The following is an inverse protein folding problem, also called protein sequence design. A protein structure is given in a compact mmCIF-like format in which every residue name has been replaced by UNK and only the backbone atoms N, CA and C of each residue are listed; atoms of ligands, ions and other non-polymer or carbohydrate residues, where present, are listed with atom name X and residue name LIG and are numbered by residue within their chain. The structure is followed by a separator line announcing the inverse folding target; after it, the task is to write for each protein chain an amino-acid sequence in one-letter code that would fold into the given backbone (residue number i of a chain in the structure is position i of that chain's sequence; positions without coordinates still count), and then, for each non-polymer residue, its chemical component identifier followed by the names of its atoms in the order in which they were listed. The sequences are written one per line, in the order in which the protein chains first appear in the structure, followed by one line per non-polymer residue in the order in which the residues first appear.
data_IF_989393501162
#
_entry.id   IF_989393501162
#
_cell.length_a   1.000
_cell.length_b   1.000
_cell.length_c   1.000
_cell.angle_alpha   90.00
_cell.angle_beta   90.00
_cell.angle_gamma   90.00
#
_symmetry.space_group_name_H-M   'P 1'
#
loop_
_entity.id
_entity.type
_entity.pdbx_description
1 polymer ?
#
# COMPACT_ATOMS: atom_id res chain seq x y z
N UNK A 1 -23.46 0.07 -6.66
CA UNK A 1 -22.46 0.85 -6.13
C UNK A 1 -21.99 -0.29 -5.48
N UNK A 2 -22.39 -1.18 -4.17
CA UNK A 2 -21.62 -1.93 -3.36
C UNK A 2 -21.06 -2.73 -4.94
N UNK A 3 -21.09 -3.69 -5.88
CA UNK A 3 -21.23 -4.24 -6.56
C UNK A 3 -20.36 -4.03 -7.72
N UNK A 4 -20.00 -2.49 -7.72
CA UNK A 4 -18.92 -1.72 -7.95
C UNK A 4 -17.78 -2.07 -7.82
N UNK A 5 -17.79 -2.06 -6.55
CA UNK A 5 -16.33 -1.92 -5.52
C UNK A 5 -15.47 -3.90 -6.03
N UNK A 6 -16.29 -4.68 -5.44
CA UNK A 6 -15.92 -5.72 -5.75
C UNK A 6 -15.14 -6.07 -7.19
N UNK A 7 -16.03 -5.61 -8.20
CA UNK A 7 -15.72 -5.54 -9.43
C UNK A 7 -14.17 -4.76 -9.93
N UNK A 8 -14.35 -3.28 -9.34
CA UNK A 8 -12.73 -2.65 -9.48
C UNK A 8 -11.71 -2.97 -8.21
N UNK A 9 -12.20 -3.70 -7.80
CA UNK A 9 -11.03 -4.48 -6.60
C UNK A 9 -10.05 -5.73 -7.61
N UNK A 10 -11.15 -6.62 -8.19
CA UNK A 10 -10.45 -7.55 -9.13
C UNK A 10 -9.85 -6.85 -10.23
N UNK A 11 -10.71 -5.73 -10.79
CA UNK A 11 -9.77 -4.99 -11.91
C UNK A 11 -8.54 -4.68 -11.45
N UNK A 12 -8.35 -3.77 -10.22
CA UNK A 12 -7.15 -3.07 -9.45
C UNK A 12 -6.00 -4.07 -9.83
N UNK A 13 -6.59 -5.65 -8.77
CA UNK A 13 -5.62 -6.84 -8.48
C UNK A 13 -5.10 -7.19 -9.46
N UNK A 14 -5.74 -7.53 -11.20
CA UNK A 14 -5.25 -7.71 -12.29
C UNK A 14 -4.64 -6.55 -12.90
N UNK A 15 -4.88 -5.47 -12.85
CA UNK A 15 -3.45 -4.52 -12.88
C UNK A 15 -2.32 -4.16 -12.16
N UNK A 16 -2.35 -4.53 -10.80
CA UNK A 16 -0.97 -4.44 -10.14
C UNK A 16 -0.19 -5.51 -9.86
N UNK A 17 -0.91 -7.00 -10.46
CA UNK A 17 -0.19 -8.01 -10.22
C UNK A 17 0.05 -8.80 -12.17
N UNK A 18 -0.15 -7.76 -12.81
CA UNK A 18 0.83 -7.51 -14.33
C UNK A 18 1.77 -7.73 -14.01
N UNK A 19 2.48 -6.97 -15.71
CA UNK A 19 3.86 -6.63 -15.59
C UNK A 19 3.96 -5.04 -15.53
N UNK A 20 3.83 -5.38 -13.93
CA UNK A 20 4.46 -3.53 -12.79
C UNK A 20 5.38 -4.03 -12.47
N UNK A 21 5.85 -3.26 -11.77
CA UNK A 21 6.96 -3.15 -10.60
C UNK A 21 6.27 -3.60 -9.32
N UNK A 22 4.78 -3.30 -9.14
CA UNK A 22 4.48 -3.80 -7.83
C UNK A 22 4.41 -5.38 -7.79
N UNK A 23 4.27 -6.24 -8.69
CA UNK A 23 4.41 -7.63 -9.06
C UNK A 23 5.42 -8.10 -8.28
N UNK A 24 6.54 -6.95 -9.07
CA UNK A 24 8.27 -8.15 -9.17
C UNK A 24 8.54 -7.76 -7.69
N UNK A 25 8.26 -6.30 -7.05
CA UNK A 25 8.72 -5.97 -5.74
C UNK A 25 7.81 -7.36 -4.51
N UNK A 26 6.62 -7.33 -4.70
CA UNK A 26 5.73 -8.02 -4.08
C UNK A 26 6.38 -9.55 -4.17
N UNK A 27 6.66 -9.99 -4.90
CA UNK A 27 7.50 -11.28 -5.22
C UNK A 27 9.03 -11.70 -4.37
N UNK A 28 9.48 -10.47 -4.69
CA UNK A 28 10.74 -10.29 -4.39
C UNK A 28 10.77 -10.30 -2.72
N UNK A 29 9.64 -9.64 -2.16
CA UNK A 29 9.73 -9.63 -0.25
C UNK A 29 8.83 -11.10 -0.13
N UNK A 30 8.06 -11.53 -0.94
CA UNK A 30 7.41 -12.54 -0.23
C UNK A 30 8.47 -13.83 -0.20
N UNK A 31 9.04 -13.83 -1.02
CA UNK A 31 10.26 -15.18 -1.22
C UNK A 31 11.23 -15.09 0.61
N UNK A 32 11.17 -13.39 1.08
CA UNK A 32 11.96 -13.87 2.42
C UNK A 32 10.90 -14.10 3.91
N UNK A 33 9.76 -14.61 3.48
CA UNK A 33 9.12 -15.27 4.43
C UNK A 33 8.79 -16.40 4.05
N UNK A 34 9.46 -17.51 3.12
CA UNK A 34 9.63 -18.69 2.75
C UNK A 34 10.88 -19.54 3.19
N UNK A 35 11.97 -18.91 3.47
CA UNK A 35 12.87 -19.64 4.43
C UNK A 35 12.59 -19.52 5.75
N UNK A 36 12.77 -21.07 6.28
CA UNK A 36 12.54 -21.53 7.78
C UNK A 36 13.93 -21.02 8.53
N UNK A 37 13.25 -21.39 9.93
CA UNK A 37 13.97 -20.38 11.21
C UNK A 37 14.84 -20.91 11.45
N UNK A 38 16.12 -19.50 11.60
CA UNK A 38 17.65 -19.75 11.94
C UNK A 38 17.68 -19.70 13.34
N UNK A 39 18.46 -19.88 14.20
CA UNK A 39 19.03 -19.64 15.52
C UNK A 39 18.82 -17.77 15.50
N UNK A 40 19.01 -16.95 14.59
CA UNK A 40 19.20 -15.88 14.91
C UNK A 40 17.85 -15.04 13.71
N UNK A 41 16.64 -15.43 14.47
CA UNK A 41 15.20 -14.92 14.35
C UNK A 41 15.05 -13.49 14.19
N UNK A 42 16.03 -12.66 14.85
CA UNK A 42 16.10 -10.82 15.38
C UNK A 42 16.57 -10.45 13.74
N UNK A 43 17.60 -11.18 13.18
CA UNK A 43 18.31 -10.61 11.96
C UNK A 43 17.96 -11.15 11.19
N UNK A 44 16.81 -12.17 11.22
CA UNK A 44 15.81 -12.55 10.29
C UNK A 44 14.61 -11.37 9.89
N UNK A 45 14.09 -11.20 10.92
CA UNK A 45 13.35 -10.15 10.88
C UNK A 45 13.75 -8.64 10.24
N UNK A 46 14.83 -8.13 11.13
CA UNK A 46 15.80 -7.07 10.15
C UNK A 46 16.24 -7.19 9.37
N UNK A 47 16.32 -8.06 8.52
CA UNK A 47 16.42 -8.28 6.89
C UNK A 47 15.20 -8.16 6.41
N UNK A 48 14.12 -8.73 6.56
CA UNK A 48 12.81 -8.70 6.26
C UNK A 48 12.17 -7.22 6.28
N UNK A 49 12.22 -6.53 7.37
CA UNK A 49 11.47 -5.09 7.56
C UNK A 49 12.82 -4.11 6.91
N UNK A 50 13.52 -4.11 7.08
CA UNK A 50 14.90 -3.11 5.97
C UNK A 50 14.45 -3.56 4.19
N UNK A 51 14.29 -4.91 3.77
CA UNK A 51 14.24 -4.77 2.53
C UNK A 51 12.42 -4.26 2.40
N UNK A 52 11.69 -4.34 3.62
CA UNK A 52 10.09 -3.97 2.91
C UNK A 52 10.27 -2.28 3.55
N UNK A 53 11.31 -1.85 3.85
CA UNK A 53 11.23 -0.43 4.09
C UNK A 53 12.11 -0.02 2.76
N UNK A 54 12.68 -0.29 2.14
CA UNK A 54 13.50 -0.12 0.83
C UNK A 54 12.52 -0.32 -0.13
N UNK A 55 11.36 -0.78 -0.65
CA UNK A 55 10.74 -1.43 -1.63
C UNK A 55 9.08 -0.46 -1.36
N UNK A 56 9.32 -0.20 -0.11
CA UNK A 56 8.26 0.65 0.09
C UNK A 56 7.77 2.05 0.50
N UNK A 57 8.77 2.27 0.40
CA UNK A 57 9.77 3.58 1.23
C UNK A 57 9.28 4.22 2.67
N UNK A 58 8.73 3.34 3.55
CA UNK A 58 8.17 3.55 4.94
C UNK A 58 9.22 4.80 5.70
N UNK A 59 10.56 5.06 5.45
CA UNK A 59 11.32 6.47 5.61
C UNK A 59 11.51 6.03 6.92
N UNK A 60 11.66 4.62 7.07
CA UNK A 60 12.61 4.36 8.77
C UNK A 60 13.85 4.93 8.73
N UNK A 61 14.87 4.75 7.65
CA UNK A 61 16.08 5.03 7.31
C UNK A 61 16.64 6.69 8.19
N UNK A 62 15.33 7.48 8.12
CA UNK A 62 14.96 8.61 8.74
C UNK A 62 15.25 8.11 10.76
N UNK A 63 15.15 7.47 10.78
CA UNK A 63 15.13 6.79 12.99
C UNK A 63 16.37 6.55 13.32
N UNK A 64 17.13 6.73 13.33
CA UNK A 64 18.59 6.80 14.13
C UNK A 64 18.34 5.28 15.26
N UNK A 65 18.35 3.90 14.90
CA UNK A 65 18.26 2.71 15.43
C UNK A 65 17.11 2.53 15.42
N UNK A 66 16.21 2.95 14.26
CA UNK A 66 14.76 2.59 14.54
C UNK A 66 14.50 0.91 13.79
N UNK A 67 15.45 0.41 13.09
CA UNK A 67 14.98 -0.73 11.94
C UNK A 67 15.61 -1.30 13.30
N UNK A 68 16.72 -1.49 14.13
CA UNK A 68 17.12 -2.75 15.40
C UNK A 68 16.12 -2.47 16.21
N UNK A 69 15.67 -1.53 17.00
CA UNK A 69 14.49 -1.81 18.09
C UNK A 69 13.39 -2.41 17.33
N UNK A 70 12.88 -2.08 16.10
CA UNK A 70 11.68 -2.61 15.31
C UNK A 70 11.73 -4.05 15.53
N UNK A 71 12.81 -4.24 14.61
CA UNK A 71 13.22 -5.98 14.65
C UNK A 71 13.56 -6.70 16.06
N UNK A 72 13.92 -5.80 16.91
CA UNK A 72 13.87 -6.92 18.27
C UNK A 72 12.50 -6.78 18.93
N UNK A 73 11.61 -5.85 18.15
CA UNK A 73 10.21 -5.88 19.18
C UNK A 73 9.06 -6.78 18.38
N UNK A 74 9.61 -7.04 17.27
CA UNK A 74 8.93 -8.32 16.34
C UNK A 74 9.83 -9.54 17.08
N UNK A 75 10.66 -9.83 17.03
CA UNK A 75 11.83 -11.34 17.12
C UNK A 75 11.27 -11.60 18.25
N UNK A 76 10.18 -10.93 19.38
CA UNK A 76 9.89 -11.49 20.77
C UNK A 76 8.68 -12.71 20.40
N UNK A 77 8.15 -12.85 19.13
CA UNK A 77 7.43 -13.70 18.88
C UNK A 77 8.10 -14.69 17.52
N UNK A 78 7.82 -15.91 17.70
CA UNK A 78 7.90 -16.58 16.37
C UNK A 78 7.02 -15.85 15.37
N UNK A 79 7.20 -16.48 14.07
CA UNK A 79 6.33 -16.27 12.51
C UNK A 79 4.77 -17.02 13.13
N UNK A 80 4.70 -17.85 13.40
CA UNK A 80 3.59 -18.86 13.48
C UNK A 80 2.99 -18.05 15.00
N UNK A 81 3.35 -18.20 15.93
CA UNK A 81 2.99 -17.00 16.94
C UNK A 81 2.20 -15.69 16.55
N UNK A 82 3.08 -14.58 16.30
CA UNK A 82 2.73 -13.57 15.27
C UNK A 82 1.33 -14.00 14.34
N UNK A 83 1.08 -14.93 13.64
CA UNK A 83 0.37 -15.15 13.33
C UNK A 83 -0.78 -15.44 13.71
N UNK A 84 -0.79 -16.25 14.70
CA UNK A 84 -2.16 -16.05 15.63
C UNK A 84 -2.36 -15.44 16.15
N UNK A 85 -1.42 -14.11 16.79
CA UNK A 85 -2.03 -12.64 17.27
C UNK A 85 -2.62 -11.78 16.30
N UNK A 86 -2.58 -11.97 14.84
CA UNK A 86 -2.73 -11.23 13.73
C UNK A 86 -4.17 -11.58 13.97
N UNK A 87 -4.61 -12.82 13.95
CA UNK A 87 -5.89 -13.75 13.77
C UNK A 87 -7.06 -12.65 14.77
N UNK A 88 -6.80 -12.84 16.12
CA UNK A 88 -7.14 -12.44 16.92
C UNK A 88 -7.19 -10.18 16.70
N UNK A 89 -5.92 -9.73 16.25
CA UNK A 89 -6.22 -8.67 16.59
C UNK A 89 -7.37 -8.29 14.96
N UNK A 90 -7.06 -9.04 14.06
CA UNK A 90 -8.38 -8.94 13.28
C UNK A 90 -9.68 -9.07 13.16
N UNK A 91 -10.42 -9.83 14.71
CA UNK A 91 -11.07 -10.18 15.23
C UNK A 91 -11.73 -9.30 16.19
N UNK A 92 -11.09 -8.65 16.94
CA UNK A 92 -11.31 -7.26 17.50
C UNK A 92 -9.57 -6.28 17.23
N UNK A 93 -9.74 -5.40 16.38
CA UNK A 93 -8.99 -4.34 16.47
C UNK A 93 -8.91 -3.76 17.26
N UNK A 94 -9.87 -3.27 18.73
CA UNK A 94 -9.80 -2.15 19.26
C UNK A 94 -9.01 -3.17 20.78
N UNK A 95 -8.81 -4.11 20.67
CA UNK A 95 -8.24 -4.94 22.06
C UNK A 95 -7.06 -5.04 22.34
N UNK A 96 -6.42 -4.69 23.27
CA UNK A 96 -4.83 -4.61 23.62
C UNK A 96 -4.14 -6.08 23.67
N UNK A 97 -3.52 -6.11 22.63
CA UNK A 97 -2.63 -7.68 22.51
C UNK A 97 -1.27 -7.23 21.75
N UNK A 98 -0.68 -7.99 21.27
CA UNK A 98 1.09 -7.79 21.12
C UNK A 98 0.88 -7.09 19.51
N UNK A 99 0.04 -7.01 18.66
CA UNK A 99 -0.28 -6.24 17.40
C UNK A 99 -0.58 -4.69 17.51
N UNK A 100 -1.48 -4.86 18.53
CA UNK A 100 -1.68 -3.54 19.05
C UNK A 100 -0.35 -2.58 19.76
N UNK A 101 -0.09 -3.49 20.65
CA UNK A 101 1.41 -2.82 21.49
C UNK A 101 2.42 -2.57 20.52
N UNK A 102 2.66 -3.41 19.34
CA UNK A 102 3.94 -3.28 18.46
C UNK A 102 3.18 -1.87 17.30
N UNK A 103 1.70 -1.78 17.18
CA UNK A 103 1.71 -0.10 16.56
C UNK A 103 1.58 1.07 17.41
N UNK A 104 1.38 0.87 18.76
CA UNK A 104 1.42 1.95 19.72
C UNK A 104 3.05 2.23 19.97
N UNK A 105 3.60 1.07 20.26
CA UNK A 105 5.37 1.70 20.38
C UNK A 105 5.85 2.46 19.33
N UNK A 106 6.55 3.39 19.91
CA UNK A 106 7.75 4.08 19.09
C UNK A 106 8.83 3.84 18.69
N UNK A 107 9.74 3.73 17.94
CA UNK A 107 10.69 2.97 17.42
C UNK A 107 11.84 4.59 16.63
N UNK A 108 13.44 3.91 17.22
CA UNK A 108 13.81 5.24 16.86
C UNK A 108 14.08 6.19 17.59
N UNK A 109 15.15 6.74 16.96
CA UNK A 109 15.01 8.43 17.60
C UNK A 109 15.48 9.18 16.62
N UNK A 110 15.38 10.66 16.46
CA UNK A 110 16.11 11.73 15.99
C UNK A 110 17.12 11.85 15.85
N UNK A 111 17.70 12.79 15.31
CA UNK A 111 19.17 13.38 15.69
C UNK A 111 19.02 13.99 16.58
N UNK A 112 18.25 14.84 17.56
CA UNK A 112 18.30 15.14 18.84
C UNK A 112 18.00 14.49 20.47
N UNK A 113 17.65 13.17 19.91
CA UNK A 113 17.84 11.89 21.25
C UNK A 113 16.53 11.55 21.17
N UNK A 114 14.98 12.43 20.99
CA UNK A 114 13.98 12.38 20.89
C UNK A 114 13.39 11.04 20.11
N UNK A 115 12.20 10.35 20.88
CA UNK A 115 11.69 9.67 20.33
C UNK A 115 10.75 9.84 19.20
N UNK A 116 11.49 9.21 17.78
CA UNK A 116 10.72 9.68 16.61
C UNK A 116 9.27 9.61 16.68
N UNK A 117 8.85 8.14 16.40
CA UNK A 117 7.18 7.69 16.49
C UNK A 117 7.09 6.37 16.22
N UNK A 118 5.70 6.46 15.91
CA UNK A 118 5.30 5.27 15.53
C UNK A 118 5.51 4.35 14.26
N UNK A 119 5.73 2.86 14.24
CA UNK A 119 5.98 2.11 12.68
C UNK A 119 4.90 1.70 12.06
N UNK A 120 3.84 2.07 12.43
CA UNK A 120 2.39 1.48 11.53
C UNK A 120 2.73 0.70 10.39
N UNK A 121 2.71 1.46 9.40
CA UNK A 121 2.95 1.47 7.88
C UNK A 121 4.27 0.25 7.53
N UNK A 122 4.95 0.12 8.83
CA UNK A 122 6.00 -0.71 7.90
C UNK A 122 5.59 -1.93 8.62
N UNK A 123 5.15 -2.36 10.17
CA UNK A 123 5.00 -3.06 11.00
C UNK A 123 3.49 -3.77 10.20
N UNK A 124 2.53 -3.38 9.47
CA UNK A 124 1.16 -3.58 8.91
C UNK A 124 1.25 -4.39 7.65
N UNK A 125 2.74 -4.35 7.17
CA UNK A 125 3.19 -4.49 5.28
C UNK A 125 4.21 -5.68 6.31
N UNK A 126 4.52 -5.98 7.06
CA UNK A 126 5.39 -7.14 7.48
C UNK A 126 4.56 -8.25 7.68
N UNK A 127 3.26 -7.52 8.59
CA UNK A 127 2.43 -8.56 8.78
C UNK A 127 1.41 -9.02 7.94
N UNK A 128 1.26 -7.92 6.34
CA UNK A 128 0.37 -8.49 5.54
C UNK A 128 1.45 -9.58 4.74
N UNK A 129 2.85 -9.36 4.51
CA UNK A 129 3.83 -10.37 3.62
C UNK A 129 3.65 -11.85 4.67
N UNK A 130 4.01 -11.87 6.29
CA UNK A 130 3.80 -13.24 7.25
C UNK A 130 2.82 -13.36 6.71
N UNK A 131 1.42 -12.96 6.63
CA UNK A 131 0.25 -13.73 6.22
C UNK A 131 -0.59 -13.88 5.13
N UNK A 132 1.00 -13.68 3.73
CA UNK A 132 0.27 -14.43 2.99
C UNK A 132 -0.67 -13.54 2.09
N UNK A 133 -0.79 -12.15 2.64
CA UNK A 133 -1.90 -10.89 2.20
C UNK A 133 -3.03 -10.88 2.94
N UNK A 134 -3.37 -11.57 4.14
CA UNK A 134 -4.44 -11.63 4.86
C UNK A 134 -4.13 -10.64 5.50
N UNK A 135 -3.87 -9.28 5.58
CA UNK A 135 -3.89 -8.26 6.19
C UNK A 135 -3.94 -7.28 6.29
N UNK A 136 -4.48 -5.92 6.05
CA UNK A 136 -4.89 -4.44 5.26
C UNK A 136 -3.47 -3.98 6.05
N UNK A 137 -2.91 -3.41 4.80
CA UNK A 137 -1.71 -2.47 4.55
C UNK A 137 -2.25 -0.91 5.59
N UNK A 138 -1.41 -0.39 6.44
CA UNK A 138 -1.66 1.05 6.87
C UNK A 138 -0.83 1.40 6.13
N UNK A 139 -1.72 2.58 5.16
CA UNK A 139 -0.96 3.42 4.12
C UNK A 139 -1.39 4.97 4.22
N UNK A 140 -1.42 5.64 3.72
CA UNK A 140 -1.74 6.94 3.51
C UNK A 140 -2.35 7.31 2.27
N UNK A 141 -2.42 6.76 1.45
CA UNK A 141 -2.66 6.47 0.01
C UNK A 141 -4.01 5.72 0.17
N UNK A 142 -4.39 4.77 1.23
CA UNK A 142 -5.25 3.98 1.66
C UNK A 142 -6.72 4.66 2.34
N UNK A 143 -6.05 5.50 3.46
CA UNK A 143 -6.50 6.63 3.95
C UNK A 143 -7.17 7.86 3.26
N UNK A 144 -6.63 8.36 1.72
CA UNK A 144 -6.84 9.10 1.20
C UNK A 144 -7.75 8.85 0.62
N UNK A 145 -8.27 7.47 -0.25
CA UNK A 145 -8.85 6.70 -1.41
C UNK A 145 -10.16 6.47 -0.44
N UNK A 146 -10.07 6.01 1.03
CA UNK A 146 -10.88 5.66 1.80
C UNK A 146 -11.74 6.76 1.75
N UNK A 147 -11.64 8.13 2.33
CA UNK A 147 -11.50 9.73 2.38
C UNK A 147 -12.62 10.30 0.91
N UNK A 148 -11.96 9.50 -0.42
CA UNK A 148 -13.05 9.85 -1.47
C UNK A 148 -13.67 8.82 -2.07
N UNK A 149 -13.79 7.39 -1.61
CA UNK A 149 -14.75 6.79 -1.60
C UNK A 149 -16.07 6.98 -0.61
N UNK A 150 -15.89 7.82 0.44
CA UNK A 150 -17.10 8.21 1.46
C UNK A 150 -17.23 9.85 1.12
N UNK A 151 -16.60 10.44 0.82
CA UNK A 151 -16.91 11.87 0.06
C UNK A 151 -17.73 11.78 -1.53
N UNK A 152 -17.85 10.39 -2.24
CA UNK A 152 -18.59 10.02 -3.47
C UNK A 152 -19.73 9.17 -3.21
N UNK A 153 -20.10 8.96 -1.65
CA UNK A 153 -20.75 8.48 -1.21
C UNK A 153 -21.16 6.43 -1.87
N UNK A 154 -20.18 6.18 -1.77
CA UNK A 154 -19.13 5.07 -2.11
C UNK A 154 -20.07 4.06 -0.41
N UNK A 155 -19.27 4.63 0.45
CA UNK A 155 -19.25 4.22 1.94
C UNK A 155 -19.83 4.88 2.84
N UNK A 156 -20.72 4.69 3.73
CA UNK A 156 -21.38 5.23 4.75
C UNK A 156 -21.26 5.42 6.09
N UNK A 157 -20.20 6.35 6.40
CA UNK A 157 -20.09 6.43 7.36
C UNK A 157 -19.63 7.80 7.69
N UNK A 158 -20.24 8.16 8.57
CA UNK A 158 -19.99 9.57 9.92
C UNK A 158 -18.83 9.87 10.38
N UNK A 159 -18.28 9.01 10.81
CA UNK A 159 -16.63 9.43 11.39
C UNK A 159 -15.66 9.56 10.40
N UNK A 160 -14.60 10.14 10.74
CA UNK A 160 -13.45 10.32 9.83
C UNK A 160 -12.28 9.30 10.13
N UNK A 161 -12.28 8.64 9.08
CA UNK A 161 -11.23 7.31 9.26
C UNK A 161 -9.53 8.11 9.78
N UNK A 162 -9.06 7.59 10.84
CA UNK A 162 -7.62 8.06 11.41
C UNK A 162 -6.99 6.79 11.88
N UNK A 163 -5.61 7.06 12.64
CA UNK A 163 -4.81 6.29 12.65
C UNK A 163 -5.29 4.67 13.81
N UNK A 164 -6.13 5.19 15.01
CA UNK A 164 -6.93 4.66 15.92
C UNK A 164 -8.10 4.04 15.22
N UNK A 165 -8.72 4.08 14.24
CA UNK A 165 -9.85 3.32 14.00
C UNK A 165 -9.51 2.62 12.56
N UNK A 166 -8.50 2.83 11.72
CA UNK A 166 -7.89 2.09 10.63
C UNK A 166 -8.38 0.90 10.00
N UNK A 167 -7.88 0.13 11.23
CA UNK A 167 -8.24 -1.67 10.89
C UNK A 167 -10.14 -1.77 10.68
N UNK A 168 -10.51 -1.15 11.94
CA UNK A 168 -12.16 -1.83 12.06
C UNK A 168 -12.69 -1.13 10.94
N UNK A 169 -12.20 -0.06 10.18
CA UNK A 169 -12.43 0.56 9.06
C UNK A 169 -12.56 -0.06 7.75
N UNK A 170 -11.09 -0.64 7.52
CA UNK A 170 -10.69 -1.20 6.54
C UNK A 170 -11.73 -2.60 6.59
N UNK A 171 -11.72 -3.40 8.26
CA UNK A 171 -12.31 -4.37 7.55
C UNK A 171 -13.34 -4.44 7.48
N UNK A 172 -13.88 -3.35 8.32
CA UNK A 172 -15.94 -3.07 7.67
C UNK A 172 -15.92 -2.77 6.32
N UNK A 173 -15.57 -2.10 5.40
CA UNK A 173 -14.79 -2.06 3.90
C UNK A 173 -14.99 -3.32 3.22
N UNK A 174 -14.06 -3.84 3.68
CA UNK A 174 -13.46 -5.65 3.03
C UNK A 174 -14.98 -6.49 3.10
N UNK A 175 -15.84 -6.34 3.97
CA UNK A 175 -16.68 -7.09 4.76
C UNK A 175 -18.15 -6.33 3.74
N UNK A 176 -18.44 -5.30 3.68
CA UNK A 176 -19.87 -4.29 3.26
C UNK A 176 -19.72 -4.54 1.65
N UNK A 177 -18.56 -4.30 1.29
CA UNK A 177 -17.70 -4.45 -0.20
C UNK A 177 -18.22 -6.08 -0.71
N UNK A 178 -18.26 -7.11 0.27
CA UNK A 178 -17.86 -8.63 -0.11
C UNK A 178 -16.73 -8.81 -1.43
N UNK A 179 -15.70 -7.93 -1.01
CA UNK A 179 -14.41 -8.22 -1.78
C UNK A 179 -13.74 -9.27 -0.78
N UNK A 180 -13.99 -9.38 0.37
CA UNK A 180 -13.09 -10.41 1.48
C UNK A 180 -12.33 -10.92 1.42
N UNK A 181 -11.31 -10.02 0.46
CA UNK A 181 -9.61 -10.44 0.07
C UNK A 181 -8.68 -8.96 0.85
N UNK A 182 -7.95 -9.07 1.84
CA UNK A 182 -7.28 -7.89 2.01
C UNK A 182 -6.54 -7.43 0.89
N UNK A 183 -5.93 -8.19 0.04
CA UNK A 183 -4.72 -7.77 -0.95
C UNK A 183 -5.62 -7.26 -2.03
N UNK A 184 -6.86 -7.79 -2.15
CA UNK A 184 -7.66 -7.11 -3.60
C UNK A 184 -8.06 -5.79 -3.01
N UNK A 185 -8.60 -5.57 -1.77
CA UNK A 185 -8.80 -4.16 -1.35
C UNK A 185 -7.64 -3.18 -1.28
N UNK A 186 -6.37 -3.45 -0.83
CA UNK A 186 -5.33 -2.95 -0.90
C UNK A 186 -4.62 -2.49 -2.19
N UNK A 187 -4.95 -3.27 -2.97
CA UNK A 187 -4.68 -3.23 -4.27
C UNK A 187 -5.85 -1.94 -5.00
N UNK A 188 -6.89 -1.80 -4.55
CA UNK A 188 -7.99 -1.00 -5.05
C UNK A 188 -8.01 0.60 -4.60
N UNK A 189 -7.72 0.27 -3.12
CA UNK A 189 -6.86 1.37 -2.61
C UNK A 189 -5.94 2.17 -3.21
N UNK A 190 -4.49 1.40 -3.02
CA UNK A 190 -3.60 2.09 -3.51
C UNK A 190 -3.61 2.38 -5.21
N UNK A 191 -4.27 1.88 -5.79
CA UNK A 191 -4.75 1.97 -6.96
C UNK A 191 -5.02 3.43 -7.09
N UNK A 192 -6.81 3.90 -6.30
CA UNK A 192 -6.98 4.76 -6.16
C UNK A 192 -6.22 5.80 -6.02
N UNK A 193 -5.43 5.87 -4.66
CA UNK A 193 -4.70 7.05 -4.26
C UNK A 193 -3.46 7.33 -4.73
N UNK A 194 -2.91 6.30 -5.94
CA UNK A 194 -2.02 6.43 -6.78
C UNK A 194 -2.45 7.38 -8.44
N UNK A 195 -3.60 7.12 -8.58
CA UNK A 195 -3.77 7.93 -9.70
C UNK A 195 -4.67 8.90 -9.61
N UNK A 196 -5.24 9.25 -8.36
CA UNK A 196 -6.08 10.81 -7.82
C UNK A 196 -4.58 11.49 -7.21
N UNK A 197 -3.22 11.14 -6.98
CA UNK A 197 -2.64 12.40 -7.41
C UNK A 197 -1.59 12.37 -8.31
N UNK A 198 -1.73 11.69 -9.90
CA UNK A 198 -1.60 11.65 -11.19
C UNK A 198 -0.03 10.82 -11.21
N UNK A 199 -0.08 10.04 -10.59
CA UNK A 199 1.15 8.67 -10.51
C UNK A 199 0.51 7.64 -11.50
N UNK A 200 0.56 7.58 -12.95
CA UNK A 200 0.04 6.87 -13.76
C UNK A 200 1.28 6.00 -14.40
N UNK A 201 2.70 5.67 -13.38
CA UNK A 201 3.78 5.10 -14.02
C UNK A 201 3.26 3.58 -13.59
N UNK A 202 2.52 3.44 -12.76
CA UNK A 202 2.09 2.21 -12.27
C UNK A 202 1.06 1.61 -12.63
N UNK A 203 0.74 2.01 -13.99
CA UNK A 203 -0.05 1.12 -15.03
C UNK A 203 0.82 1.00 -15.99
N UNK A 204 2.01 0.34 -16.12
CA UNK A 204 2.87 0.64 -17.61
C UNK A 204 4.21 0.30 -17.25
N UNK A 205 4.58 -0.97 -17.69
CA UNK A 205 6.41 -0.84 -17.81
C UNK A 205 7.07 -0.02 -18.11
N UNK A 206 8.01 -0.21 -17.97
CA UNK A 206 9.29 0.92 -18.59
C UNK A 206 9.19 1.14 -20.29
N UNK A 207 8.96 0.50 -20.72
CA UNK A 207 9.03 0.29 -22.25
C UNK A 207 7.69 1.10 -22.47
N UNK A 208 6.58 0.60 -22.47
CA UNK A 208 4.85 1.47 -22.16
C UNK A 208 5.35 3.15 -21.52
N UNK A 209 6.49 3.28 -20.57
CA UNK A 209 6.30 4.91 -20.19
C UNK A 209 7.37 5.21 -20.95
N UNK A 210 8.33 4.59 -21.38
CA UNK A 210 9.40 5.04 -22.57
C UNK A 210 8.37 6.04 -23.80
N UNK A 211 7.29 5.22 -24.75
CA UNK A 211 6.37 5.39 -25.34
C UNK A 211 5.44 6.15 -25.48
N UNK A 212 4.89 6.59 -24.05
CA UNK A 212 4.23 7.76 -23.52
C UNK A 212 4.91 9.07 -23.58
N UNK A 213 6.44 9.19 -23.16
CA UNK A 213 6.87 10.22 -22.66
C UNK A 213 7.63 10.72 -23.93
N UNK A 214 7.56 9.87 -25.03
CA UNK A 214 8.37 9.86 -26.51
C UNK A 214 7.46 11.43 -27.18
N UNK A 215 6.24 11.35 -27.12
CA UNK A 215 5.08 12.04 -27.67
C UNK A 215 4.96 13.17 -26.82
N UNK A 216 5.19 13.50 -25.65
CA UNK A 216 5.69 14.61 -25.03
C UNK A 216 7.21 15.03 -24.62
N UNK A 217 8.22 14.67 -25.19
CA UNK A 217 10.05 14.98 -24.98
C UNK A 217 9.89 15.90 -25.15
N UNK A 218 9.61 17.24 -26.00
CA UNK A 218 9.71 18.28 -26.40
C UNK A 218 9.21 19.01 -24.74
N UNK A 219 7.83 19.05 -24.74
CA UNK A 219 6.77 19.43 -23.53
C UNK A 219 7.89 19.36 -22.45
N UNK A 220 7.86 18.08 -22.30
CA UNK A 220 9.18 18.04 -20.56
C UNK A 220 10.64 18.45 -20.28
N UNK A 221 10.88 18.79 -21.70
CA UNK A 221 12.65 19.53 -21.78
C UNK A 221 12.58 21.29 -21.10
N UNK A 222 11.26 21.66 -21.51
CA UNK A 222 11.32 22.99 -21.01
C UNK A 222 10.92 23.11 -19.73
N UNK A 223 10.19 22.25 -18.62
CA UNK A 223 9.78 22.53 -17.79
C UNK A 223 10.42 21.65 -16.32
N UNK A 224 10.05 22.06 -15.36
CA UNK A 224 10.55 21.55 -14.18
C UNK A 224 10.41 20.11 -13.84
N UNK A 225 10.87 19.39 -12.85
CA UNK A 225 10.42 17.90 -12.45
C UNK A 225 8.85 18.03 -12.36
N UNK A 226 8.85 18.83 -10.83
CA UNK A 226 7.42 19.19 -10.35
C UNK A 226 6.59 19.37 -11.58
N UNK A 227 6.61 19.75 -12.49
CA UNK A 227 5.77 20.14 -13.49
C UNK A 227 5.20 19.19 -15.09
N UNK A 228 6.58 18.08 -14.74
CA UNK A 228 6.45 17.43 -16.09
C UNK A 228 5.61 16.04 -15.57
N UNK A 229 4.68 15.78 -13.90
CA UNK A 229 3.91 14.86 -13.90
C UNK A 229 2.41 15.43 -14.25
N UNK A 230 2.30 16.52 -14.12
CA UNK A 230 0.96 17.70 -14.35
C UNK A 230 0.84 17.13 -15.95
N UNK A 231 2.01 17.55 -16.84
CA UNK A 231 2.01 17.55 -18.28
C UNK A 231 1.96 16.07 -18.31
N UNK A 232 2.01 15.11 -18.29
CA UNK A 232 1.99 13.37 -18.30
C UNK A 232 0.33 13.10 -17.84
N UNK A 233 0.25 13.77 -17.20
CA UNK A 233 -1.26 13.50 -16.34
C UNK A 233 -2.02 14.30 -16.98
N UNK A 234 -2.20 14.90 -18.23
CA UNK A 234 -3.13 15.68 -18.67
C UNK A 234 -2.91 14.92 -20.05
N UNK A 235 -1.96 14.42 -20.68
CA UNK A 235 -1.99 13.87 -21.91
C UNK A 235 -2.24 12.27 -21.56
N UNK A 236 -2.07 12.05 -20.38
CA UNK A 236 -2.80 10.67 -20.05
C UNK A 236 -4.64 10.67 -20.10
N UNK A 237 -5.51 11.88 -20.12
CA UNK A 237 -6.88 11.87 -19.62
C UNK A 237 -6.66 12.45 -21.68
N UNK A 238 -6.61 12.94 -22.10
CA UNK A 238 -6.86 13.37 -23.89
C UNK A 238 -6.63 11.89 -24.60
N UNK A 239 -5.27 11.15 -24.23
CA UNK A 239 -5.31 9.89 -24.78
C UNK A 239 -5.25 8.39 -24.59
N UNK A 240 -6.35 8.68 -22.95
CA UNK A 240 -6.40 6.70 -22.57
C UNK A 240 -7.00 6.13 -22.75
N UNK A 241 -8.35 6.76 -23.96
CA UNK A 241 -9.38 5.75 -24.72
C UNK A 241 -8.63 5.37 -25.70
N UNK A 242 -8.63 6.29 -26.15
CA UNK A 242 -8.10 5.95 -28.13
C UNK A 242 -6.85 5.39 -28.07
N UNK A 243 -5.58 5.34 -26.92
CA UNK A 243 -4.34 4.93 -27.33
C UNK A 243 -4.38 3.22 -26.88
N UNK A 244 -3.36 2.56 -27.63
CA UNK A 244 -3.55 1.03 -27.04
C UNK A 244 -1.94 1.01 -26.57
N UNK A 245 -1.85 1.92 -25.57
CA UNK A 245 -1.12 2.11 -24.55
C UNK A 245 -1.59 1.70 -23.21
N UNK A 246 -3.00 1.32 -23.47
CA UNK A 246 -3.43 1.12 -22.03
C UNK A 246 -4.91 0.02 -22.26
N UNK A 247 -4.87 -0.66 -21.36
CA UNK A 247 -5.37 -2.28 -21.47
C UNK A 247 -7.37 -1.46 -21.27
N UNK A 248 -7.81 -2.78 -21.46
CA UNK A 248 -9.63 -2.53 -21.17
C UNK A 248 -9.97 -2.18 -20.19
N UNK A 249 -8.94 -3.06 -18.98
CA UNK A 249 -8.83 -2.95 -17.60
C UNK A 249 -8.42 -1.43 -16.98
N UNK A 250 -7.49 -1.00 -17.72
CA UNK A 250 -6.95 0.20 -17.53
C UNK A 250 -7.82 1.82 -17.86
N UNK A 251 -8.57 1.50 -19.22
CA UNK A 251 -9.02 2.35 -19.58
C UNK A 251 -10.57 2.44 -18.93
N UNK A 252 -11.16 1.27 -18.27
CA UNK A 252 -12.03 1.44 -17.51
C UNK A 252 -12.00 2.33 -16.39
N UNK A 253 -10.42 2.12 -15.65
CA UNK A 253 -10.76 2.60 -14.20
C UNK A 253 -10.17 3.80 -14.67
N UNK A 254 -9.38 4.52 -15.73
CA UNK A 254 -9.15 6.17 -15.63
C UNK A 254 -10.48 6.93 -16.22
N UNK A 255 -11.42 6.24 -16.98
CA UNK A 255 -12.63 6.81 -16.99
C UNK A 255 -13.24 7.10 -15.85
N UNK A 256 -13.24 5.87 -14.62
CA UNK A 256 -13.89 6.34 -13.76
C UNK A 256 -13.58 7.15 -12.69
N UNK A 257 -12.34 7.41 -12.07
CA UNK A 257 -11.67 8.44 -11.34
C UNK A 257 -11.57 9.65 -12.04
N UNK A 258 -12.20 10.09 -13.54
CA UNK A 258 -12.75 11.35 -14.16
C UNK A 258 -14.01 11.85 -13.35
N UNK A 259 -14.74 10.56 -12.83
CA UNK A 259 -16.18 10.67 -13.11
C UNK A 259 -16.59 10.78 -11.52
N UNK A 260 -15.54 10.77 -10.33
CA UNK A 260 -15.47 10.48 -8.57
C UNK A 260 -14.62 11.87 -8.36
#
# INVERSE_FOLDING_TARGET
MRQDLKYYSNTAHIILNSETQYLSNKTIISTLFKSQTTNDFENVVKNRITIIDSYYSTQMSKRLYGIDELAKAISVCSDDALKNQTAKFLDSPSEDNIISSLFLKEYGIDKSGKPFGKAISLISKYIYFLNDGNFPIYDSLAIDSYKLLKKNGLIGTKTAINEDNYFDYIKRLNSVTNINDYEKLDNLLWLIGKLSKGSFSILMNKSKYGNLIKDLSVKLKSVKSKQKDNLIHQHIKEIYQTSDLFTDNQKTWVCKLNSV
#
